data_IF_743949164906
#
_entry.id   IF_743949164906
#
_cell.length_a   1.000
_cell.length_b   1.000
_cell.length_c   1.000
_cell.angle_alpha   90.00
_cell.angle_beta   90.00
_cell.angle_gamma   90.00
#
_symmetry.space_group_name_H-M   'P 1'
#
loop_
_entity.id
_entity.type
_entity.pdbx_description
1 polymer ?
#
# COMPACT_ATOMS: atom_id res chain seq x y z
N UNK A 1 14.52 24.31 -14.15
CA UNK A 1 14.06 25.04 -15.46
C UNK A 1 14.08 24.51 -16.67
N UNK A 2 13.19 24.04 -17.05
CA UNK A 2 13.43 23.80 -18.58
C UNK A 2 11.67 23.38 -19.41
N UNK A 3 11.05 23.79 -19.03
CA UNK A 3 9.62 23.90 -19.86
C UNK A 3 9.77 23.87 -21.61
N UNK A 4 9.63 22.80 -21.75
CA UNK A 4 9.19 22.73 -23.73
C UNK A 4 8.87 21.50 -23.99
N UNK A 5 7.29 21.31 -24.10
CA UNK A 5 7.08 20.30 -25.58
C UNK A 5 5.78 20.92 -24.96
N UNK A 6 4.76 21.81 -25.86
CA UNK A 6 3.73 21.30 -26.36
C UNK A 6 3.90 22.22 -27.70
N UNK A 7 3.86 21.49 -28.53
CA UNK A 7 4.04 21.51 -30.47
C UNK A 7 2.74 21.49 -31.00
N UNK A 8 1.81 22.92 -30.65
CA UNK A 8 1.21 22.71 -31.98
C UNK A 8 1.12 22.69 -32.82
N UNK A 9 0.50 21.41 -33.82
CA UNK A 9 0.83 21.08 -35.42
C UNK A 9 -0.59 21.63 -35.27
N UNK A 10 -0.19 23.04 -36.14
CA UNK A 10 -1.24 23.70 -37.17
C UNK A 10 -1.76 22.71 -38.41
N UNK A 11 -3.64 22.34 -38.81
CA UNK A 11 -3.51 21.57 -39.80
C UNK A 11 -4.18 22.47 -40.59
N UNK A 12 -3.93 22.53 -41.79
CA UNK A 12 -4.24 23.73 -42.96
C UNK A 12 -5.22 22.22 -43.68
N UNK A 13 -6.36 22.89 -43.70
CA UNK A 13 -7.37 22.57 -44.38
C UNK A 13 -7.51 23.05 -46.30
N UNK A 14 -7.15 22.38 -47.29
CA UNK A 14 -7.76 22.33 -48.57
C UNK A 14 -9.18 21.87 -48.84
N UNK A 15 -9.82 22.58 -49.36
CA UNK A 15 -11.54 22.57 -49.49
C UNK A 15 -11.32 21.58 -50.78
N UNK A 16 -12.36 20.75 -50.72
CA UNK A 16 -12.98 19.70 -52.00
C UNK A 16 -14.21 19.20 -51.51
N UNK A 17 -14.70 20.19 -52.37
CA UNK A 17 -16.14 19.52 -52.55
C UNK A 17 -16.22 18.16 -53.21
N UNK A 18 -16.84 16.93 -52.19
CA UNK A 18 -16.99 15.88 -52.59
C UNK A 18 -18.81 15.64 -53.10
N UNK A 19 -19.22 15.27 -53.95
CA UNK A 19 -20.38 14.86 -54.43
C UNK A 19 -20.83 13.62 -53.47
N UNK A 20 -22.18 13.59 -53.98
CA UNK A 20 -22.97 12.16 -53.11
C UNK A 20 -22.71 11.41 -53.79
N UNK A 21 -22.27 10.30 -53.16
CA UNK A 21 -21.61 8.85 -54.06
C UNK A 21 -22.17 7.86 -53.01
N UNK A 22 -22.79 7.17 -52.58
CA UNK A 22 -23.11 5.66 -52.61
C UNK A 22 -22.11 4.81 -51.88
N UNK A 23 -22.47 4.29 -50.67
CA UNK A 23 -21.95 3.02 -50.26
C UNK A 23 -20.85 2.84 -49.44
N UNK A 24 -20.16 2.59 -48.22
CA UNK A 24 -18.75 2.21 -47.91
C UNK A 24 -19.16 2.48 -46.39
N UNK A 25 -19.14 1.47 -45.85
CA UNK A 25 -19.49 1.16 -44.48
C UNK A 25 -17.78 1.44 -44.38
N UNK A 26 -17.26 2.17 -43.62
CA UNK A 26 -15.62 2.24 -42.93
C UNK A 26 -15.80 2.23 -42.02
N UNK A 27 -15.10 0.75 -41.22
CA UNK A 27 -14.95 0.28 -39.84
C UNK A 27 -13.82 1.82 -38.75
N UNK A 28 -14.60 2.78 -38.36
CA UNK A 28 -13.91 3.32 -37.29
C UNK A 28 -13.55 2.85 -36.22
N UNK A 29 -12.05 1.67 -36.67
CA UNK A 29 -11.08 1.38 -35.51
C UNK A 29 -10.49 2.30 -34.59
N UNK A 30 -11.37 2.84 -33.85
CA UNK A 30 -10.99 3.58 -32.60
C UNK A 30 -9.48 3.26 -31.79
N UNK A 31 -8.48 3.25 -32.15
CA UNK A 31 -7.48 3.08 -31.37
C UNK A 31 -7.78 3.70 -29.86
N UNK A 32 -8.00 2.88 -28.98
CA UNK A 32 -7.88 2.78 -27.87
C UNK A 32 -6.51 3.44 -27.23
N UNK A 33 -5.43 3.91 -27.70
CA UNK A 33 -4.27 4.43 -26.85
C UNK A 33 -4.36 4.59 -25.63
N UNK A 34 -4.41 3.49 -24.86
CA UNK A 34 -4.64 3.59 -23.19
C UNK A 34 -3.30 3.89 -23.09
N UNK A 35 -3.16 5.19 -22.33
CA UNK A 35 -1.81 5.70 -21.02
C UNK A 35 -1.39 4.44 -20.16
N UNK A 36 -1.23 3.46 -20.85
CA UNK A 36 -0.44 3.02 -19.67
C UNK A 36 0.87 3.86 -18.84
N UNK A 37 0.45 4.47 -18.07
CA UNK A 37 0.87 5.23 -16.56
C UNK A 37 2.23 4.20 -16.49
N UNK A 38 3.06 4.44 -16.42
CA UNK A 38 4.28 4.11 -16.62
C UNK A 38 4.18 4.64 -14.77
N UNK A 39 4.22 3.05 -13.71
CA UNK A 39 4.09 3.13 -12.28
C UNK A 39 5.65 3.07 -12.26
N UNK A 40 5.76 4.22 -10.83
CA UNK A 40 7.24 4.92 -10.44
C UNK A 40 7.53 3.77 -10.22
N UNK A 41 9.32 3.25 -10.14
CA UNK A 41 9.94 1.96 -10.18
C UNK A 41 9.46 1.97 -9.02
N UNK A 42 8.83 0.94 -8.27
CA UNK A 42 8.50 0.24 -7.04
C UNK A 42 9.15 -0.82 -6.99
N UNK A 43 9.90 -1.02 -5.42
CA UNK A 43 10.52 -2.66 -4.84
C UNK A 43 9.49 -3.11 -5.02
N UNK A 44 9.76 -4.66 -5.23
CA UNK A 44 8.91 -5.74 -5.45
C UNK A 44 8.73 -5.90 -4.11
N UNK A 45 7.37 -6.37 -3.49
CA UNK A 45 7.27 -6.90 -2.42
C UNK A 45 6.19 -8.34 -2.44
N UNK A 46 6.23 -8.94 -1.35
CA UNK A 46 6.24 -10.23 -1.15
C UNK A 46 4.76 -10.18 -0.28
N UNK A 47 4.18 -10.78 -0.32
CA UNK A 47 2.31 -11.18 0.36
C UNK A 47 2.98 -11.55 1.92
N UNK A 48 2.88 -10.80 3.05
CA UNK A 48 3.01 -11.24 4.26
C UNK A 48 1.94 -11.42 5.34
N UNK A 49 1.54 -12.10 5.68
CA UNK A 49 0.69 -12.50 7.11
C UNK A 49 0.94 -12.65 8.32
N UNK A 50 0.32 -12.59 9.25
CA UNK A 50 0.19 -13.09 11.01
C UNK A 50 -0.45 -13.15 11.28
N UNK A 51 -0.36 -13.38 12.79
CA UNK A 51 -1.11 -13.17 14.03
C UNK A 51 -0.60 -12.87 15.35
N UNK A 52 -1.64 -11.96 15.82
CA UNK A 52 -1.07 -10.90 16.85
C UNK A 52 -2.17 -11.18 18.38
N UNK A 53 -1.73 -11.35 19.44
CA UNK A 53 -2.14 -11.36 20.93
C UNK A 53 -1.63 -10.73 21.88
N UNK A 54 -2.57 -10.43 22.45
CA UNK A 54 -1.90 -9.64 23.92
C UNK A 54 -2.77 -10.74 25.10
N UNK A 55 -1.65 -10.96 25.63
CA UNK A 55 -2.33 -11.70 27.21
C UNK A 55 -3.22 -12.65 26.68
N UNK A 56 -3.14 -13.66 25.88
CA UNK A 56 -4.18 -14.67 25.20
C UNK A 56 -5.15 -13.92 24.26
N UNK A 57 -5.09 -12.89 24.28
CA UNK A 57 -6.86 -11.95 23.41
C UNK A 57 -5.93 -11.66 22.00
N UNK A 58 -6.83 -11.84 20.90
CA UNK A 58 -6.22 -10.96 20.07
C UNK A 58 -6.94 -9.54 20.19
N UNK A 59 -5.72 -8.78 19.34
CA UNK A 59 -5.83 -7.23 19.61
C UNK A 59 -6.61 -6.44 18.40
N UNK A 60 -7.42 -6.71 18.61
CA UNK A 60 -8.53 -6.10 17.35
C UNK A 60 -8.33 -4.73 16.72
N UNK A 61 -8.17 -4.41 15.72
CA UNK A 61 -8.14 -3.05 15.51
C UNK A 61 -6.15 -2.26 15.91
N UNK A 62 -5.68 -2.89 16.40
CA UNK A 62 -4.06 -2.42 16.51
C UNK A 62 -3.60 -2.38 15.27
N UNK A 63 -2.42 -1.28 15.56
CA UNK A 63 -2.16 -1.02 13.85
C UNK A 63 -0.60 -2.04 14.30
N UNK A 64 0.07 -2.51 13.62
CA UNK A 64 1.59 -3.05 13.23
C UNK A 64 2.29 -2.46 11.93
N UNK A 65 3.36 -2.10 12.56
CA UNK A 65 4.02 -1.62 11.11
C UNK A 65 5.47 -2.44 11.72
N UNK A 66 6.23 -2.18 10.14
CA UNK A 66 7.44 -2.86 9.97
C UNK A 66 8.56 -1.86 9.65
N UNK A 67 9.42 -1.76 10.09
CA UNK A 67 10.53 -1.25 10.04
C UNK A 67 11.94 -1.55 9.94
N UNK A 68 11.95 -1.52 8.38
CA UNK A 68 13.29 -1.95 8.15
C UNK A 68 14.60 -2.01 8.13
N UNK A 69 15.50 -2.54 8.52
CA UNK A 69 16.79 -2.51 9.31
C UNK A 69 18.25 -1.98 8.68
N UNK A 70 17.77 -2.43 6.92
CA UNK A 70 18.39 -1.48 5.67
C UNK A 70 17.67 -0.20 5.56
N UNK A 71 18.04 0.18 5.16
CA UNK A 71 17.07 1.91 4.41
C UNK A 71 16.60 1.30 2.81
N UNK A 72 15.52 1.92 2.91
CA UNK A 72 15.00 1.17 1.15
C UNK A 72 14.52 2.79 0.73
N UNK A 73 14.93 3.59 0.30
CA UNK A 73 14.88 5.03 -0.14
C UNK A 73 13.98 4.67 -1.31
N UNK A 74 12.70 5.80 -0.81
CA UNK A 74 11.74 5.58 -1.72
C UNK A 74 10.25 4.52 -0.99
N UNK A 75 10.68 3.85 -0.57
CA UNK A 75 9.94 2.86 -0.44
C UNK A 75 9.08 3.21 1.09
N UNK A 76 7.79 3.01 0.97
CA UNK A 76 6.95 3.22 2.49
C UNK A 76 7.14 2.28 3.75
N UNK A 77 7.40 2.44 4.63
CA UNK A 77 7.23 1.19 5.70
C UNK A 77 6.20 0.67 5.67
N UNK A 78 6.24 -0.81 5.62
CA UNK A 78 4.84 -1.70 5.51
C UNK A 78 4.19 -1.80 6.75
N UNK A 79 2.91 -1.67 6.78
CA UNK A 79 1.80 -2.03 7.73
C UNK A 79 0.43 -2.61 7.86
N UNK A 80 -0.33 -2.99 8.81
CA UNK A 80 -1.27 -3.71 8.81
C UNK A 80 -2.23 -3.15 9.89
N UNK A 81 -3.31 -3.37 9.80
CA UNK A 81 -4.50 -3.28 10.68
C UNK A 81 -4.82 -4.64 10.90
N UNK A 82 -4.67 -4.64 12.23
CA UNK A 82 -5.02 -6.30 13.04
C UNK A 82 -6.71 -6.39 12.72
N UNK A 83 -7.27 -7.54 12.43
CA UNK A 83 -8.67 -7.63 12.15
C UNK A 83 -9.22 -8.54 13.62
N UNK A 84 -10.23 -8.64 13.64
CA UNK A 84 -11.02 -9.42 15.22
C UNK A 84 -10.29 -10.54 15.50
N UNK A 85 -9.84 -11.59 14.30
CA UNK A 85 -9.32 -12.35 15.31
C UNK A 85 -8.08 -11.95 15.72
N UNK A 86 -7.32 -11.93 15.82
CA UNK A 86 -5.84 -11.04 15.38
C UNK A 86 -5.14 -11.18 14.45
N UNK A 87 -5.27 -11.64 13.51
CA UNK A 87 -5.00 -11.68 11.85
C UNK A 87 -4.61 -10.82 11.29
N UNK A 88 -3.71 -10.79 10.60
CA UNK A 88 -3.54 -8.96 10.01
C UNK A 88 -2.38 -9.94 8.42
N UNK A 89 -2.40 -8.93 7.67
CA UNK A 89 -2.22 -8.84 5.92
C UNK A 89 -1.18 -7.47 6.09
N UNK A 90 0.03 -7.84 5.56
CA UNK A 90 0.96 -6.48 5.23
C UNK A 90 0.41 -5.80 4.12
N UNK A 91 0.47 -4.04 3.79
CA UNK A 91 0.87 -3.72 3.13
C UNK A 91 1.81 -3.13 2.91
N UNK A 92 1.92 -2.65 1.79
CA UNK A 92 3.37 -1.62 1.46
C UNK A 92 2.52 -0.07 0.49
N UNK A 93 2.71 -0.62 -0.69
CA UNK A 93 1.57 0.52 -1.74
C UNK A 93 0.06 0.31 -2.01
N UNK A 94 -0.19 -1.00 -1.91
CA UNK A 94 -2.00 -1.11 -1.74
C UNK A 94 -1.69 -2.16 -1.04
N UNK A 95 -3.59 -2.13 -0.46
CA UNK A 95 -3.73 -3.29 0.64
C UNK A 95 -3.34 -4.90 0.45
N UNK A 96 -2.49 -5.27 0.98
CA UNK A 96 -2.47 -7.28 1.22
C UNK A 96 -1.62 -6.87 0.14
N UNK A 97 -0.58 -5.99 -0.45
CA UNK A 97 0.55 -6.62 -1.40
C UNK A 97 2.02 -7.24 -0.64
N UNK A 98 1.64 -7.11 0.50
CA UNK A 98 3.11 -7.32 0.98
C UNK A 98 4.09 -6.74 1.60
N UNK A 99 5.16 -6.81 1.65
CA UNK A 99 6.37 -5.87 1.84
C UNK A 99 8.11 -6.63 0.98
N UNK A 100 8.80 -5.41 1.36
CA UNK A 100 9.99 -5.63 0.53
C UNK A 100 10.28 -6.87 1.15
N UNK A 101 11.04 -7.34 0.50
CA UNK A 101 12.10 -8.64 1.03
C UNK A 101 13.41 -8.14 2.03
N UNK A 102 13.56 -8.41 2.93
CA UNK A 102 14.45 -7.93 3.99
C UNK A 102 14.15 -8.22 5.68
N UNK A 103 14.96 -7.77 6.85
CA UNK A 103 14.79 -7.71 8.10
C UNK A 103 14.01 -6.73 8.45
N UNK A 104 12.93 -6.96 9.29
CA UNK A 104 12.46 -5.86 9.80
C UNK A 104 11.84 -6.07 11.02
N UNK A 105 12.63 -4.78 11.90
CA UNK A 105 11.70 -4.42 13.32
C UNK A 105 10.33 -3.75 13.66
N UNK A 106 9.53 -5.00 14.21
CA UNK A 106 7.93 -4.80 14.36
C UNK A 106 7.44 -4.09 16.05
N UNK A 107 6.98 -2.91 15.57
CA UNK A 107 6.24 -2.41 16.33
C UNK A 107 4.56 -2.27 16.42
N UNK A 108 4.13 -2.06 17.12
CA UNK A 108 2.50 -2.34 17.61
C UNK A 108 2.28 -1.75 18.40
N UNK A 109 0.87 -0.54 17.97
CA UNK A 109 -0.09 0.06 19.20
C UNK A 109 -1.28 -0.12 18.97
N UNK A 110 -1.60 -0.06 20.18
CA UNK A 110 -3.17 -0.65 20.24
C UNK A 110 -4.03 0.14 21.22
N UNK A 111 -4.61 1.42 20.27
CA UNK A 111 -5.59 2.19 21.18
C UNK A 111 -6.73 1.76 21.29
N UNK A 112 -7.29 1.35 22.15
CA UNK A 112 -9.01 1.02 22.42
C UNK A 112 -9.74 2.24 22.48
N UNK A 113 -11.04 2.38 22.04
CA UNK A 113 -11.64 3.45 22.27
C UNK A 113 -12.44 3.84 23.44
N UNK A 114 -12.53 4.97 23.86
CA UNK A 114 -13.30 5.07 25.19
C UNK A 114 -14.21 6.02 24.92
N UNK A 115 -15.09 6.01 25.85
CA UNK A 115 -16.32 6.83 25.65
C UNK A 115 -15.92 8.44 26.41
N UNK A 116 -16.28 9.72 25.88
CA UNK A 116 -15.50 10.66 26.56
C UNK A 116 -17.45 12.03 26.41
N UNK A 117 -18.19 11.32 27.12
CA UNK A 117 -19.33 11.56 26.95
C UNK A 117 -19.95 11.02 25.65
N UNK A 118 -20.74 12.34 25.04
CA UNK A 118 -21.43 11.32 23.58
C UNK A 118 -20.44 11.14 22.83
N UNK A 119 -19.44 11.45 22.91
CA UNK A 119 -18.37 10.83 21.71
C UNK A 119 -17.20 9.57 21.81
N UNK A 120 -16.73 9.04 20.96
CA UNK A 120 -16.04 7.99 21.10
C UNK A 120 -14.73 8.48 20.37
N UNK A 121 -13.94 8.37 21.78
CA UNK A 121 -11.96 9.16 21.13
C UNK A 121 -11.20 7.74 21.47
N UNK A 122 -9.91 7.89 20.98
CA UNK A 122 -9.19 6.96 21.20
C UNK A 122 -8.44 7.34 22.64
N UNK A 123 -8.46 5.87 22.87
CA UNK A 123 -7.52 5.63 24.41
C UNK A 123 -6.11 6.06 24.08
N UNK A 124 -5.64 5.57 25.29
CA UNK A 124 -4.33 5.40 25.76
C UNK A 124 -3.48 3.89 24.93
N UNK A 125 -2.73 3.81 24.64
CA UNK A 125 -2.15 2.42 24.03
C UNK A 125 -1.70 1.40 25.27
N UNK A 126 -2.68 0.27 24.65
CA UNK A 126 -2.38 -0.15 25.81
C UNK A 126 -1.44 -1.81 25.95
N UNK A 127 -0.91 -1.69 24.71
CA UNK A 127 0.70 -2.45 24.22
C UNK A 127 1.63 -1.72 25.13
N UNK A 128 2.56 -2.67 25.95
CA UNK A 128 3.86 -1.86 26.56
C UNK A 128 4.66 -0.97 25.45
N UNK A 129 5.11 -0.34 25.95
CA UNK A 129 5.89 1.40 25.52
C UNK A 129 6.47 0.42 24.78
N UNK A 130 7.35 -0.72 25.02
CA UNK A 130 8.65 -1.24 24.11
C UNK A 130 8.39 -1.32 22.99
N UNK A 131 7.32 -1.92 22.72
CA UNK A 131 6.76 -2.60 21.48
C UNK A 131 5.87 -1.15 20.59
N UNK A 132 5.78 -0.22 21.40
CA UNK A 132 5.93 0.76 20.64
C UNK A 132 6.39 1.62 19.40
N UNK A 133 8.11 1.31 19.92
CA UNK A 133 9.05 2.34 19.28
C UNK A 133 10.17 1.18 18.67
N UNK A 134 10.66 1.23 17.32
CA UNK A 134 11.51 0.42 16.85
C UNK A 134 12.76 0.16 17.41
N UNK A 135 13.41 0.96 18.44
CA UNK A 135 14.56 1.12 19.09
C UNK A 135 14.68 0.01 20.23
N UNK A 136 13.31 -0.13 20.68
CA UNK A 136 13.08 -0.79 22.06
C UNK A 136 12.76 -2.08 21.66
N UNK A 137 12.07 -2.22 20.53
CA UNK A 137 11.04 -3.45 20.20
C UNK A 137 12.32 -4.46 19.90
N UNK A 138 11.92 -5.57 20.04
CA UNK A 138 12.72 -6.91 20.04
C UNK A 138 11.72 -7.94 19.55
N UNK A 139 10.59 -7.49 18.70
CA UNK A 139 10.13 -8.25 17.80
C UNK A 139 10.89 -8.06 16.25
N UNK A 140 11.23 -9.05 15.90
CA UNK A 140 11.76 -9.16 14.53
C UNK A 140 11.03 -10.01 13.67
N UNK A 141 10.78 -9.62 11.86
CA UNK A 141 10.41 -10.57 11.26
C UNK A 141 11.51 -10.43 10.16
N UNK A 142 11.89 -11.15 9.38
CA UNK A 142 12.50 -11.76 8.34
C UNK A 142 11.55 -12.07 6.69
N UNK A 143 11.36 -10.93 5.54
CA UNK A 143 10.71 -11.40 4.37
C UNK A 143 11.36 -11.95 3.50
N UNK A 144 10.92 -12.65 2.68
CA UNK A 144 11.48 -13.85 1.93
C UNK A 144 10.86 -12.99 0.52
N UNK A 145 11.04 -13.35 -0.74
CA UNK A 145 10.49 -13.72 -1.84
C UNK A 145 9.74 -14.91 -1.88
N UNK A 146 8.16 -14.78 -2.35
CA UNK A 146 7.16 -15.45 -2.22
C UNK A 146 6.22 -14.84 -0.83
N UNK A 147 5.41 -16.04 -0.87
CA UNK A 147 4.06 -16.02 0.78
C UNK A 147 5.06 -16.39 1.80
N UNK A 148 4.61 -15.56 2.84
CA UNK A 148 5.72 -15.18 4.01
C UNK A 148 4.43 -15.52 5.02
N UNK A 149 4.48 -16.63 5.66
CA UNK A 149 3.67 -16.90 6.84
C UNK A 149 4.35 -16.16 8.27
N UNK A 150 4.35 -15.24 8.94
CA UNK A 150 4.93 -14.78 9.77
C UNK A 150 4.39 -15.66 11.19
N UNK A 151 5.37 -15.71 12.07
CA UNK A 151 5.67 -16.19 12.67
C UNK A 151 4.03 -15.34 14.16
N UNK A 152 3.50 -16.22 14.94
CA UNK A 152 2.19 -15.45 15.50
C UNK A 152 3.22 -14.39 16.65
N UNK A 153 2.64 -13.75 16.83
CA UNK A 153 3.28 -12.53 17.95
C UNK A 153 2.18 -12.67 19.22
N UNK A 154 2.81 -13.25 20.47
CA UNK A 154 2.39 -13.25 21.29
C UNK A 154 3.10 -11.83 22.55
N UNK A 155 2.36 -11.26 22.91
CA UNK A 155 2.49 -9.76 23.67
C UNK A 155 2.56 -10.01 25.52
#
# INVERSE_FOLDING_TARGET
>A
MNLECCKTISVSRPGRRFDVGLLGVAMLAIALVGCSEAQPDRTPVFPAKGTITFKGQPVSGALVALHPKAPMAGTPNPRANVGKDGAFQVSTYVTADGAPEGDYTVTVLWYKPIKNGADVVSGPNVIPAKYANPNTSDLVVSIKPGENDLPAIAL
#
